data_IF_544585229245
#
_entry.id   IF_544585229245
#
_cell.length_a   1.000
_cell.length_b   1.000
_cell.length_c   1.000
_cell.angle_alpha   90.00
_cell.angle_beta   90.00
_cell.angle_gamma   90.00
#
_symmetry.space_group_name_H-M   'P 1'
#
loop_
_entity.id
_entity.type
_entity.pdbx_description
1 polymer ?
#
# COMPACT_ATOMS: atom_id res chain seq x y z
N UNK A 1 28.62 -14.90 -25.77
CA UNK A 1 27.78 -14.20 -25.10
C UNK A 1 26.70 -14.54 -24.98
N UNK A 2 25.55 -15.03 -24.70
CA UNK A 2 24.30 -14.85 -24.64
C UNK A 2 23.39 -13.47 -24.78
N UNK A 3 22.78 -12.98 -25.33
CA UNK A 3 22.32 -11.68 -25.00
C UNK A 3 20.63 -12.13 -24.99
N UNK A 4 20.59 -12.23 -23.78
CA UNK A 4 19.39 -12.53 -23.10
C UNK A 4 19.59 -12.26 -21.23
N UNK A 5 19.34 -11.01 -21.28
CA UNK A 5 18.18 -10.68 -19.87
C UNK A 5 18.46 -8.63 -20.00
N UNK A 6 18.31 -8.30 -21.19
CA UNK A 6 17.54 -6.88 -21.07
C UNK A 6 15.69 -6.94 -20.85
N UNK A 7 15.33 -7.06 -19.51
CA UNK A 7 14.07 -6.66 -19.69
C UNK A 7 14.04 -5.51 -19.83
N UNK A 8 13.64 -5.11 -20.91
CA UNK A 8 13.59 -3.40 -21.56
C UNK A 8 12.35 -2.99 -20.87
N UNK A 9 12.00 -3.00 -19.44
CA UNK A 9 11.81 -2.32 -18.73
C UNK A 9 11.93 -0.43 -18.53
N UNK A 10 11.73 0.32 -18.93
CA UNK A 10 12.48 1.61 -18.80
C UNK A 10 12.58 2.44 -17.11
N UNK A 11 13.52 2.32 -16.32
CA UNK A 11 13.03 3.30 -15.56
C UNK A 11 11.90 4.36 -15.39
N UNK A 12 11.52 4.72 -16.55
CA UNK A 12 10.47 5.82 -16.48
C UNK A 12 9.17 4.78 -16.25
N UNK A 13 9.22 3.36 -16.73
CA UNK A 13 7.77 2.81 -16.57
C UNK A 13 7.55 2.23 -15.28
N UNK A 14 8.96 2.31 -14.30
CA UNK A 14 8.98 1.64 -13.06
C UNK A 14 8.94 2.83 -12.17
N UNK A 15 9.25 4.18 -12.57
CA UNK A 15 8.83 5.20 -11.32
C UNK A 15 7.24 5.83 -11.72
N UNK A 16 6.96 5.58 -12.79
CA UNK A 16 5.48 5.87 -13.45
C UNK A 16 4.47 4.39 -12.34
N UNK A 17 4.88 3.53 -12.23
CA UNK A 17 4.33 2.72 -11.81
C UNK A 17 4.27 2.74 -10.03
N UNK A 18 5.30 2.86 -9.76
CA UNK A 18 5.64 3.44 -8.62
C UNK A 18 4.84 4.17 -8.07
N UNK A 19 4.56 5.98 -8.77
CA UNK A 19 3.73 6.49 -8.61
C UNK A 19 2.28 6.71 -8.53
N UNK A 20 1.87 5.98 -9.14
CA UNK A 20 0.57 5.30 -9.39
C UNK A 20 0.34 4.35 -8.51
N UNK A 21 1.10 3.42 -7.70
CA UNK A 21 1.18 2.63 -6.57
C UNK A 21 0.91 3.48 -4.94
N UNK A 22 1.73 4.61 -5.27
CA UNK A 22 1.73 5.61 -4.14
C UNK A 22 0.21 6.28 -3.90
N UNK A 23 -0.46 6.68 -5.13
CA UNK A 23 -1.55 7.05 -5.06
C UNK A 23 -2.78 6.60 -4.67
N UNK A 24 -2.54 4.99 -4.86
CA UNK A 24 -3.90 3.78 -4.34
C UNK A 24 -3.51 3.70 -2.57
N UNK A 25 -2.03 3.60 -2.65
CA UNK A 25 -1.68 3.81 -1.05
C UNK A 25 -2.30 5.01 0.19
N UNK A 26 -2.47 6.02 -0.89
CA UNK A 26 -3.19 7.21 -0.17
C UNK A 26 -4.71 7.18 -0.09
N UNK A 27 -5.24 6.07 -1.14
CA UNK A 27 -6.87 6.20 -1.53
C UNK A 27 -7.33 5.41 0.22
N UNK A 28 -6.46 4.30 -0.21
CA UNK A 28 -6.67 2.82 0.77
C UNK A 28 -6.42 3.85 1.90
N UNK A 29 -5.58 4.72 2.56
CA UNK A 29 -5.36 5.10 3.86
C UNK A 29 -6.81 6.06 3.85
N UNK A 30 -7.01 6.76 3.37
CA UNK A 30 -8.49 7.57 2.95
C UNK A 30 -9.65 6.85 3.84
N UNK A 31 -9.74 5.51 2.98
CA UNK A 31 -10.59 4.14 3.53
C UNK A 31 -10.28 3.96 5.03
N UNK A 32 -9.38 3.53 5.44
CA UNK A 32 -9.40 3.41 6.90
C UNK A 32 -9.21 4.62 7.73
N UNK A 33 -9.19 5.76 7.54
CA UNK A 33 -9.81 6.82 8.41
C UNK A 33 -10.74 7.13 8.24
N UNK A 34 -11.80 6.95 7.58
CA UNK A 34 -12.87 6.99 7.33
C UNK A 34 -13.58 5.85 8.30
N UNK A 35 -13.46 4.74 7.95
CA UNK A 35 -13.27 3.26 8.91
C UNK A 35 -13.57 4.11 10.84
N UNK A 36 -12.16 4.21 10.50
CA UNK A 36 -11.53 4.51 12.00
C UNK A 36 -12.68 5.98 12.85
N UNK A 37 -12.77 6.95 12.12
CA UNK A 37 -13.25 7.61 12.72
C UNK A 37 -14.76 7.85 12.42
N UNK A 38 -15.39 8.25 10.91
CA UNK A 38 -16.33 8.37 10.92
C UNK A 38 -17.12 6.62 10.88
N UNK A 39 -17.20 5.93 10.62
CA UNK A 39 -17.76 4.95 11.08
C UNK A 39 -17.78 4.48 12.21
N UNK A 40 -17.13 4.54 12.91
CA UNK A 40 -16.87 4.11 14.51
C UNK A 40 -17.59 5.01 15.21
N UNK A 41 -17.76 6.20 14.60
CA UNK A 41 -18.83 7.32 15.50
C UNK A 41 -20.16 7.24 15.35
N UNK A 42 -20.52 6.02 13.86
CA UNK A 42 -22.09 5.58 14.37
C UNK A 42 -22.37 5.36 15.63
N UNK A 43 -21.61 4.10 16.35
CA UNK A 43 -21.95 3.77 17.24
C UNK A 43 -21.62 4.16 18.91
N UNK A 44 -21.56 5.73 19.07
CA UNK A 44 -21.04 6.36 19.89
C UNK A 44 -22.19 6.40 20.89
N UNK A 45 -23.84 6.58 19.90
CA UNK A 45 -24.99 6.73 20.70
C UNK A 45 -25.31 5.38 21.43
N UNK A 46 -24.65 4.57 21.03
CA UNK A 46 -24.90 2.90 21.21
C UNK A 46 -23.79 2.44 22.51
N UNK A 47 -25.17 1.34 23.34
CA UNK A 47 -24.33 1.40 24.99
C UNK A 47 -24.53 -0.07 25.24
N UNK A 48 -23.63 -0.68 26.30
CA UNK A 48 -23.69 -1.94 26.55
C UNK A 48 -22.74 -2.87 25.34
N UNK A 49 -23.46 -4.07 25.23
CA UNK A 49 -22.66 -5.29 24.76
C UNK A 49 -22.89 -4.57 23.08
N UNK A 50 -24.03 -3.68 22.62
CA UNK A 50 -23.81 -3.39 21.60
C UNK A 50 -22.68 -3.01 21.01
N UNK A 51 -22.63 -1.51 21.80
CA UNK A 51 -21.32 -1.01 21.47
C UNK A 51 -19.77 -1.73 21.64
N UNK A 52 -19.69 -2.28 22.81
CA UNK A 52 -18.84 -3.52 22.12
C UNK A 52 -18.67 -4.36 21.21
N UNK A 53 -19.35 -5.12 21.26
CA UNK A 53 -19.21 -5.83 19.75
C UNK A 53 -19.20 -5.22 18.55
N UNK A 54 -19.66 -3.76 17.79
CA UNK A 54 -19.67 -2.93 16.95
C UNK A 54 -18.31 -2.11 16.80
N UNK A 55 -17.47 -1.48 18.32
CA UNK A 55 -16.27 -1.63 18.24
C UNK A 55 -15.10 -2.71 18.23
N UNK A 56 -15.54 -4.00 18.85
CA UNK A 56 -14.69 -5.17 18.47
C UNK A 56 -14.88 -5.68 16.73
N UNK A 57 -15.66 -5.09 15.89
CA UNK A 57 -16.07 -5.37 14.52
C UNK A 57 -15.03 -4.27 13.78
N UNK A 58 -14.86 -3.03 14.12
CA UNK A 58 -14.04 -2.02 13.70
C UNK A 58 -12.56 -2.14 13.94
N UNK A 59 -12.24 -2.99 15.08
CA UNK A 59 -10.88 -3.53 15.84
C UNK A 59 -10.74 -4.03 14.48
N UNK A 60 -11.37 -5.40 14.31
CA UNK A 60 -11.00 -6.64 13.65
C UNK A 60 -10.85 -5.68 12.17
N UNK A 61 -11.83 -5.28 11.72
CA UNK A 61 -11.41 -4.92 10.34
C UNK A 61 -9.96 -3.54 10.01
N UNK A 62 -9.47 -3.16 11.56
CA UNK A 62 -8.78 -2.20 10.91
C UNK A 62 -7.52 -3.04 11.21
N UNK A 63 -7.42 -4.10 11.56
CA UNK A 63 -6.24 -5.18 12.09
C UNK A 63 -5.62 -6.03 10.82
N UNK A 64 -6.99 -6.19 10.26
CA UNK A 64 -7.35 -6.95 8.50
C UNK A 64 -6.97 -6.02 7.48
N UNK A 65 -7.30 -4.58 7.48
CA UNK A 65 -6.23 -3.63 6.62
C UNK A 65 -4.86 -3.58 6.93
N UNK A 66 -4.64 -3.37 7.99
CA UNK A 66 -3.47 -3.39 8.47
C UNK A 66 -2.47 -4.53 7.78
N UNK A 67 -2.91 -5.92 8.17
CA UNK A 67 -2.17 -7.19 7.39
C UNK A 67 -2.23 -7.18 5.85
N UNK A 68 -3.67 -6.97 5.66
CA UNK A 68 -4.02 -7.49 3.88
C UNK A 68 -3.83 -6.38 2.92
N UNK A 69 -3.47 -4.97 3.32
CA UNK A 69 -3.42 -3.95 2.01
C UNK A 69 -1.87 -2.92 2.97
N UNK A 70 -1.97 -2.72 3.95
CA UNK A 70 -1.03 -1.43 4.39
C UNK A 70 0.10 -2.65 4.57
N UNK A 71 0.53 -3.61 4.71
CA UNK A 71 1.66 -4.45 4.77
C UNK A 71 2.32 -5.04 3.46
N UNK A 72 1.47 -5.36 2.51
CA UNK A 72 1.73 -5.58 1.41
C UNK A 72 1.73 -4.53 0.40
N UNK A 73 1.04 -3.31 0.58
CA UNK A 73 1.74 -2.39 -0.34
C UNK A 73 2.73 -1.67 -0.06
N UNK A 74 3.25 -1.47 1.14
CA UNK A 74 4.76 -1.39 1.61
C UNK A 74 5.64 -1.84 1.53
N UNK A 75 5.45 -3.18 1.26
CA UNK A 75 6.31 -4.18 0.45
C UNK A 75 6.95 -4.02 -0.95
N UNK A 76 5.51 -3.54 -1.93
CA UNK A 76 5.50 -3.64 -3.11
C UNK A 76 6.19 -2.12 -3.52
N UNK A 77 5.91 -1.08 -2.44
CA UNK A 77 6.35 0.18 -2.58
C UNK A 77 8.06 -0.23 -2.42
N UNK A 78 8.65 -0.73 -1.31
CA UNK A 78 9.78 -1.15 -1.08
C UNK A 78 10.32 -1.90 -2.40
N UNK A 79 9.81 -2.59 -2.80
CA UNK A 79 10.32 -3.53 -3.84
C UNK A 79 10.27 -2.41 -5.51
N UNK A 80 9.42 -1.40 -5.67
CA UNK A 80 9.50 -1.05 -6.88
C UNK A 80 10.68 0.06 -6.48
N UNK A 81 10.94 0.77 -5.67
CA UNK A 81 12.31 1.53 -4.82
C UNK A 81 13.48 0.86 -5.18
N UNK A 82 13.61 -0.65 -4.85
CA UNK A 82 15.30 -1.07 -4.92
C UNK A 82 15.52 -1.16 -6.44
N UNK A 83 14.31 -2.18 -7.03
CA UNK A 83 14.35 -2.48 -8.42
C UNK A 83 14.53 -0.68 -9.56
N UNK A 84 13.94 0.21 -9.54
CA UNK A 84 14.29 1.64 -9.49
C UNK A 84 16.02 1.93 -9.23
N UNK A 85 16.35 2.00 -8.18
CA UNK A 85 18.11 2.00 -7.70
C UNK A 85 19.31 1.04 -8.55
N UNK A 86 18.41 -0.43 -8.58
CA UNK A 86 19.44 -1.13 -9.63
C UNK A 86 19.15 -0.99 -10.93
N UNK A 87 18.15 -0.55 -11.62
CA UNK A 87 18.48 -0.22 -12.82
C UNK A 87 18.97 1.06 -13.33
N UNK A 88 18.78 1.78 -12.42
CA UNK A 88 19.68 3.40 -12.67
C UNK A 88 21.11 2.94 -12.48
N UNK A 89 21.54 2.12 -12.00
CA UNK A 89 22.85 1.82 -11.78
C UNK A 89 23.38 0.82 -13.10
N UNK A 90 22.43 0.04 -13.29
CA UNK A 90 23.00 -0.62 -15.11
C UNK A 90 22.69 0.42 -15.66
N UNK A 91 22.24 1.37 -15.88
CA UNK A 91 22.33 2.00 -17.03
C UNK A 91 23.56 3.17 -17.09
N UNK A 92 23.80 3.61 -15.38
CA UNK A 92 25.03 4.35 -15.51
C UNK A 92 26.33 3.38 -16.09
N UNK A 93 26.55 2.33 -15.16
CA UNK A 93 27.60 1.26 -15.75
C UNK A 93 27.85 1.13 -17.44
N UNK A 94 26.82 1.14 -18.37
CA UNK A 94 26.66 0.74 -19.68
C UNK A 94 26.12 1.92 -20.68
N UNK A 95 26.81 3.31 -20.23
CA UNK A 95 26.80 4.45 -20.78
C UNK A 95 28.39 4.58 -21.09
#
# INVERSE_FOLDING_TARGET
MDMANTLDIPVAELRAALQQFRELEQEAEQVRNAVDGGVRGIGNSWYGQARTAYNAEIDNWLADYQRMVAQPMTQLTNWFQQMIVIMEDVEAQNS
#
